data_IF_053440900799
#
_entry.id   IF_053440900799
#
_cell.length_a   1.000
_cell.length_b   1.000
_cell.length_c   1.000
_cell.angle_alpha   90.00
_cell.angle_beta   90.00
_cell.angle_gamma   90.00
#
_symmetry.space_group_name_H-M   'P 1'
#
loop_
_entity.id
_entity.type
_entity.pdbx_description
1 polymer ?
#
# COMPACT_ATOMS: atom_id res chain seq x y z
N UNK A 1 -6.49 -8.11 -13.75
CA UNK A 1 -5.96 -7.11 -13.80
C UNK A 1 -5.45 -6.54 -15.48
N UNK A 2 -5.81 -4.71 -15.44
CA UNK A 2 -6.01 -3.54 -16.53
C UNK A 2 -4.44 -3.41 -17.16
N UNK A 3 -3.82 -4.32 -17.01
CA UNK A 3 -2.18 -4.23 -17.93
C UNK A 3 -1.32 -3.35 -17.61
N UNK A 4 -1.86 -2.89 -15.94
CA UNK A 4 -0.94 -1.69 -15.09
C UNK A 4 -0.37 -2.81 -13.56
N UNK A 5 0.49 -2.57 -13.54
CA UNK A 5 1.01 -3.10 -12.06
C UNK A 5 0.67 -2.22 -10.92
N UNK A 6 0.27 -3.37 -9.98
CA UNK A 6 0.06 -2.78 -8.62
C UNK A 6 0.93 -2.41 -7.80
N UNK A 7 0.78 -1.70 -7.59
CA UNK A 7 2.55 -1.23 -6.78
C UNK A 7 2.14 -0.93 -4.88
N UNK A 8 0.54 -1.04 -4.78
CA UNK A 8 0.24 -0.63 -3.10
C UNK A 8 -1.07 -0.98 -3.21
N UNK A 9 -1.52 -1.27 -2.32
CA UNK A 9 -3.41 -1.11 -1.71
C UNK A 9 -3.37 -0.02 -0.50
N UNK A 10 -4.25 0.91 -0.48
CA UNK A 10 -4.87 1.65 0.12
C UNK A 10 -6.23 1.09 0.87
N UNK A 11 -5.81 1.05 2.51
CA UNK A 11 -7.13 0.92 3.21
C UNK A 11 -8.31 1.85 3.38
N UNK A 12 -9.19 2.11 2.94
CA UNK A 12 -10.24 3.48 3.84
C UNK A 12 -10.78 2.53 5.09
N UNK A 13 -10.40 3.18 6.14
CA UNK A 13 -10.50 2.16 7.40
C UNK A 13 -12.20 3.39 8.19
N UNK A 14 -13.17 3.82 7.02
CA UNK A 14 -14.05 4.53 7.85
C UNK A 14 -15.02 3.67 8.00
N UNK A 15 -15.74 3.62 9.59
CA UNK A 15 -16.30 2.85 10.24
C UNK A 15 -15.17 1.56 11.46
N UNK A 16 -14.18 1.32 10.27
CA UNK A 16 -13.34 0.29 11.46
C UNK A 16 -12.54 0.77 12.39
N UNK A 17 -12.68 0.07 13.44
CA UNK A 17 -11.45 -0.16 14.66
C UNK A 17 -10.41 -0.06 14.08
N UNK A 18 -9.71 1.10 14.79
CA UNK A 18 -8.01 0.91 13.96
C UNK A 18 -7.38 -0.27 14.91
N UNK A 19 -7.69 -0.93 15.10
CA UNK A 19 -7.06 -2.40 15.36
C UNK A 19 -7.60 -3.70 14.19
N UNK A 20 -9.11 -3.42 13.92
CA UNK A 20 -9.23 -4.76 12.65
C UNK A 20 -8.75 -4.08 11.43
N UNK A 21 -8.52 -2.34 10.90
CA UNK A 21 -7.89 -2.18 9.59
C UNK A 21 -6.20 -2.79 9.75
N UNK A 22 -6.10 -2.89 10.99
CA UNK A 22 -4.47 -2.76 10.99
C UNK A 22 -4.14 -4.00 10.64
N UNK A 23 -5.18 -5.26 11.70
CA UNK A 23 -5.01 -6.47 10.94
C UNK A 23 -5.27 -6.53 9.88
N UNK A 24 -6.53 -6.46 8.97
CA UNK A 24 -6.70 -6.34 7.78
C UNK A 24 -5.28 -5.91 6.59
N UNK A 25 -5.30 -4.93 6.99
CA UNK A 25 -3.80 -4.53 5.78
C UNK A 25 -2.70 -5.50 6.47
N UNK A 26 -1.99 -6.27 7.57
CA UNK A 26 -1.36 -6.96 7.58
C UNK A 26 -1.46 -8.69 6.96
N UNK A 27 -2.71 -8.66 7.11
CA UNK A 27 -3.29 -9.87 6.27
C UNK A 27 -2.96 -9.78 4.79
N UNK A 28 -3.21 -8.47 4.32
CA UNK A 28 -3.76 -8.41 2.83
C UNK A 28 -2.42 -8.46 2.27
N UNK A 29 -1.42 -7.30 3.00
CA UNK A 29 -0.06 -7.14 2.69
C UNK A 29 0.94 -8.99 2.32
N UNK A 30 0.44 -9.65 3.87
CA UNK A 30 1.30 -10.72 3.50
C UNK A 30 0.57 -11.75 2.09
N UNK A 31 -1.02 -11.61 1.96
CA UNK A 31 -1.46 -12.36 0.66
C UNK A 31 -1.42 -11.74 -0.91
N UNK A 32 -1.03 -10.32 -0.96
CA UNK A 32 -1.15 -9.60 -1.89
C UNK A 32 0.76 -9.62 -1.80
N UNK A 33 1.63 -9.57 -1.27
CA UNK A 33 2.96 -9.51 -1.36
C UNK A 33 2.95 -8.13 -1.75
N UNK A 34 2.54 -7.15 -1.96
CA UNK A 34 2.66 -5.34 -1.72
C UNK A 34 1.94 -5.07 -0.78
N UNK A 35 2.56 -3.85 -0.33
CA UNK A 35 2.40 -2.76 0.71
C UNK A 35 0.88 -2.41 1.32
N UNK A 36 0.65 -2.57 2.30
CA UNK A 36 -1.02 -2.60 2.02
C UNK A 36 -0.93 -1.24 3.31
N UNK A 37 -1.73 -0.22 2.94
CA UNK A 37 -1.94 1.05 4.19
C UNK A 37 -2.19 1.46 4.74
N UNK A 38 -2.52 2.40 5.71
CA UNK A 38 -3.96 3.46 6.17
C UNK A 38 -3.35 4.31 6.19
N UNK A 39 -3.97 5.39 4.80
CA UNK A 39 -3.71 6.21 4.46
C UNK A 39 -3.72 7.63 5.29
N UNK A 40 -4.97 6.99 6.40
CA UNK A 40 -5.14 8.51 6.97
C UNK A 40 -4.62 8.52 8.32
N UNK A 41 -4.12 7.25 8.84
CA UNK A 41 -3.14 7.08 10.16
C UNK A 41 -1.55 7.04 10.04
N UNK A 42 -1.55 6.37 8.76
CA UNK A 42 -0.08 6.51 8.30
C UNK A 42 0.67 7.36 7.32
N UNK A 43 -0.65 7.92 6.54
CA UNK A 43 -0.31 8.47 5.68
C UNK A 43 0.56 8.14 4.07
N UNK A 44 0.95 8.55 3.48
CA UNK A 44 1.51 7.54 2.16
C UNK A 44 3.34 7.65 2.09
N UNK A 45 3.98 8.09 3.23
CA UNK A 45 5.36 8.06 3.28
C UNK A 45 6.17 6.81 3.02
N UNK A 46 5.16 5.34 3.41
CA UNK A 46 6.07 4.76 3.14
C UNK A 46 6.07 4.38 1.73
N UNK A 47 5.43 4.71 0.69
CA UNK A 47 5.09 4.67 -1.20
C UNK A 47 6.40 5.75 -1.50
N UNK A 48 7.54 6.31 -1.13
CA UNK A 48 8.16 7.41 -1.58
C UNK A 48 9.76 6.45 -1.92
N UNK A 49 10.21 5.53 -1.25
CA UNK A 49 11.02 4.73 -2.04
C UNK A 49 10.79 3.71 -3.08
N UNK A 50 9.12 3.17 -3.19
CA UNK A 50 9.02 2.37 -4.23
C UNK A 50 8.82 3.45 -5.52
N UNK A 51 8.33 4.55 -5.37
CA UNK A 51 8.04 5.65 -6.15
C UNK A 51 9.45 6.05 -7.03
N UNK A 52 10.62 5.98 -5.87
CA UNK A 52 11.81 6.98 -6.67
C UNK A 52 12.55 5.22 -7.14
N UNK A 53 11.96 4.50 -6.58
CA UNK A 53 13.06 2.79 -7.13
C UNK A 53 12.13 2.70 -9.03
N UNK A 54 11.39 2.91 -8.78
CA UNK A 54 10.20 2.47 -10.53
C UNK A 54 10.78 3.80 -11.34
N UNK A 55 11.19 4.93 -10.73
CA UNK A 55 11.50 6.50 -11.71
C UNK A 55 13.00 5.89 -12.00
N UNK A 56 13.73 5.70 -10.93
CA UNK A 56 15.02 4.55 -11.63
C UNK A 56 15.35 3.93 -12.53
N UNK A 57 14.67 2.91 -12.63
CA UNK A 57 13.84 1.84 -13.52
C UNK A 57 13.39 2.27 -14.87
N UNK A 58 12.72 2.96 -14.53
CA UNK A 58 11.89 4.01 -15.99
C UNK A 58 13.22 4.52 -16.90
N UNK A 59 14.16 4.97 -16.42
CA UNK A 59 15.03 5.73 -17.29
C UNK A 59 16.00 4.88 -17.64
N UNK A 60 16.26 3.61 -17.15
CA UNK A 60 17.41 2.98 -17.91
C UNK A 60 16.81 2.21 -19.27
#
# INVERSE_FOLDING_TARGET
MYGAETVALTINTAKMDQKDARDYATQYEKDLGIPCILPLEDGVEPLIPIFKKMIEEAKK
#
